data_IF_608520745312
#
_entry.id   IF_608520745312
#
_cell.length_a   1.000
_cell.length_b   1.000
_cell.length_c   1.000
_cell.angle_alpha   90.00
_cell.angle_beta   90.00
_cell.angle_gamma   90.00
#
_symmetry.space_group_name_H-M   'P 1'
#
loop_
_entity.id
_entity.type
_entity.pdbx_description
1 polymer ?
#
# COMPACT_ATOMS: atom_id res chain seq x y z
N UNK A 1 37.33 8.19 12.07
CA UNK A 1 37.84 9.78 11.94
C UNK A 1 36.67 10.57 11.99
N UNK A 2 36.71 11.66 13.29
CA UNK A 2 36.09 12.75 13.28
C UNK A 2 35.91 13.60 12.43
N UNK A 3 34.72 13.62 10.85
CA UNK A 3 34.32 14.60 10.28
C UNK A 3 34.55 15.50 10.88
N UNK A 4 35.34 16.99 10.62
CA UNK A 4 35.71 18.34 11.54
C UNK A 4 34.13 19.00 11.50
N UNK A 5 32.85 18.46 11.79
CA UNK A 5 31.67 19.60 11.96
C UNK A 5 32.17 20.50 13.08
N UNK A 6 31.69 21.93 12.50
CA UNK A 6 31.77 22.51 13.72
C UNK A 6 30.82 22.87 14.85
N UNK A 7 29.56 22.23 14.85
CA UNK A 7 28.68 21.44 15.38
C UNK A 7 28.02 19.96 15.50
N UNK A 8 28.39 18.78 16.31
CA UNK A 8 27.64 17.90 16.44
C UNK A 8 26.03 17.69 15.84
N UNK A 9 25.97 17.11 14.82
CA UNK A 9 24.31 17.18 14.32
C UNK A 9 23.40 16.43 15.15
N UNK A 10 22.36 16.89 15.04
CA UNK A 10 21.51 16.74 15.85
C UNK A 10 21.00 15.33 15.03
N UNK A 11 20.50 14.33 15.48
CA UNK A 11 19.69 13.53 14.95
C UNK A 11 18.50 12.96 15.11
N UNK A 12 17.46 12.92 13.76
CA UNK A 12 16.48 12.38 14.23
C UNK A 12 15.79 11.38 13.93
N UNK A 13 15.64 10.57 14.71
CA UNK A 13 15.07 9.08 14.18
C UNK A 13 13.73 8.76 13.78
N UNK A 14 13.19 8.64 12.45
CA UNK A 14 11.83 8.32 11.90
C UNK A 14 11.76 7.27 11.98
N UNK A 15 10.58 6.34 12.49
CA UNK A 15 10.27 4.96 12.51
C UNK A 15 8.99 4.85 12.58
N UNK A 16 7.97 5.00 11.58
CA UNK A 16 6.85 4.87 11.39
C UNK A 16 6.28 3.55 10.96
N UNK A 17 5.53 3.21 11.95
CA UNK A 17 4.87 1.84 11.77
C UNK A 17 3.50 1.86 11.24
N UNK A 18 3.05 3.26 12.02
CA UNK A 18 1.29 3.44 10.80
C UNK A 18 1.42 4.56 9.96
N UNK A 19 -0.24 4.92 9.66
CA UNK A 19 0.04 6.05 8.72
C UNK A 19 0.11 7.31 9.41
N UNK A 20 -0.56 7.08 10.72
CA UNK A 20 -0.76 8.15 11.47
C UNK A 20 0.42 8.48 12.03
N UNK A 21 1.78 7.88 12.31
CA UNK A 21 2.60 8.05 12.81
C UNK A 21 4.08 8.67 11.69
N UNK A 22 3.17 8.46 10.61
CA UNK A 22 4.03 9.17 9.24
C UNK A 22 3.68 10.60 9.26
N UNK A 23 2.30 11.36 9.62
CA UNK A 23 1.74 12.11 9.99
C UNK A 23 2.22 12.92 10.50
N UNK A 24 2.43 12.00 11.63
CA UNK A 24 3.32 12.72 13.36
C UNK A 24 5.30 13.00 12.95
N UNK A 25 5.65 12.26 12.57
CA UNK A 25 6.69 12.53 11.96
C UNK A 25 7.12 13.94 10.81
N UNK A 26 6.11 14.36 10.37
CA UNK A 26 6.00 15.55 9.33
C UNK A 26 6.02 16.73 10.61
N UNK A 27 5.30 16.97 11.71
CA UNK A 27 5.61 17.54 12.86
C UNK A 27 6.75 17.66 13.22
N UNK A 28 7.19 16.18 13.59
CA UNK A 28 8.53 16.26 14.25
C UNK A 28 9.77 17.11 13.18
N UNK A 29 9.72 16.58 12.16
CA UNK A 29 10.69 17.45 10.99
C UNK A 29 10.31 19.01 11.17
N UNK A 30 8.87 18.99 11.27
CA UNK A 30 8.76 20.86 11.44
C UNK A 30 9.47 21.37 12.69
N UNK A 31 9.25 21.05 13.76
CA UNK A 31 10.03 21.03 15.10
C UNK A 31 11.29 21.10 14.78
N UNK A 32 11.90 20.24 14.54
CA UNK A 32 13.41 19.72 14.23
C UNK A 32 13.74 21.00 13.29
N UNK A 33 13.27 21.63 12.21
CA UNK A 33 13.94 22.41 11.37
C UNK A 33 13.16 24.16 10.94
N UNK A 34 12.43 24.11 12.27
CA UNK A 34 11.73 25.55 12.66
C UNK A 34 10.86 26.07 11.86
N UNK A 35 10.13 24.99 11.19
CA UNK A 35 8.97 25.23 9.98
C UNK A 35 7.74 24.73 10.54
N UNK A 36 7.34 25.13 11.77
CA UNK A 36 5.98 24.19 12.78
C UNK A 36 4.50 24.45 12.03
N UNK A 37 4.49 25.78 11.67
CA UNK A 37 3.21 26.48 11.12
C UNK A 37 3.26 25.44 9.26
N UNK A 38 4.09 25.39 8.88
CA UNK A 38 4.40 24.35 7.27
C UNK A 38 3.95 23.24 7.81
N UNK A 39 4.29 22.65 8.49
CA UNK A 39 4.14 21.29 8.92
C UNK A 39 2.90 20.83 9.54
N UNK A 40 2.48 22.25 10.53
CA UNK A 40 0.75 21.78 10.76
C UNK A 40 -0.05 22.25 9.94
N UNK A 41 0.05 22.73 8.95
CA UNK A 41 -1.19 22.80 7.78
C UNK A 41 -0.43 21.46 6.68
N UNK A 42 0.24 20.97 6.64
CA UNK A 42 -0.04 19.76 5.54
C UNK A 42 -0.44 18.90 6.77
N UNK A 43 0.03 18.33 7.84
CA UNK A 43 -0.27 17.36 8.56
C UNK A 43 -2.04 17.22 8.86
N UNK A 44 -2.76 18.83 8.81
CA UNK A 44 -4.11 18.54 9.25
C UNK A 44 -4.71 18.37 7.61
N UNK A 45 -4.39 18.69 6.83
CA UNK A 45 -4.70 18.54 5.27
C UNK A 45 -4.83 16.88 4.86
N UNK A 46 -3.26 16.62 5.22
CA UNK A 46 -3.66 14.71 5.28
C UNK A 46 -4.37 13.79 6.46
N UNK A 47 -4.05 14.02 7.67
CA UNK A 47 -5.52 13.97 8.62
C UNK A 47 -6.97 13.90 7.73
N UNK A 48 -7.33 15.00 7.40
CA UNK A 48 -8.48 15.42 6.93
C UNK A 48 -8.69 14.26 5.60
N UNK A 49 -7.56 13.94 4.52
CA UNK A 49 -7.98 12.90 3.19
C UNK A 49 -8.03 11.40 4.14
N UNK A 50 -7.38 11.33 5.29
CA UNK A 50 -7.53 9.82 5.73
C UNK A 50 -8.87 9.86 6.59
N UNK A 51 -9.29 10.70 7.31
CA UNK A 51 -10.55 10.55 7.39
C UNK A 51 -11.62 10.45 6.70
N UNK A 52 -11.62 11.09 5.23
CA UNK A 52 -12.49 11.35 4.31
C UNK A 52 -12.48 9.66 3.88
N UNK A 53 -11.58 9.20 3.53
CA UNK A 53 -11.56 7.85 3.29
C UNK A 53 -12.11 6.74 4.32
N UNK A 54 -11.88 6.91 5.46
CA UNK A 54 -12.24 5.90 6.85
C UNK A 54 -13.98 6.12 6.49
N UNK A 55 -14.13 7.38 6.56
CA UNK A 55 -15.43 7.68 6.69
C UNK A 55 -16.62 7.45 5.64
N UNK A 56 -16.17 7.37 4.25
CA UNK A 56 -16.81 7.52 3.09
C UNK A 56 -16.76 5.45 3.05
N UNK A 57 -15.63 4.80 3.59
CA UNK A 57 -15.48 3.65 3.62
C UNK A 57 -16.69 2.72 4.37
N UNK A 58 -17.39 3.56 5.31
CA UNK A 58 -18.25 2.66 6.06
C UNK A 58 -19.62 2.44 5.15
N UNK A 59 -20.03 3.41 4.25
CA UNK A 59 -20.88 3.09 2.91
C UNK A 59 -20.95 2.19 2.46
N UNK A 60 -19.66 1.35 2.48
CA UNK A 60 -19.66 -0.55 2.09
C UNK A 60 -20.42 -0.96 2.08
N UNK A 61 -20.92 -2.23 1.30
CA UNK A 61 -21.95 -3.25 1.44
C UNK A 61 -21.31 -4.57 2.05
N UNK A 62 -20.06 -4.35 2.00
CA UNK A 62 -18.75 -5.34 1.96
C UNK A 62 -17.63 -5.10 2.41
N UNK A 63 -17.11 -6.09 3.05
CA UNK A 63 -15.36 -5.64 2.85
C UNK A 63 -14.42 -6.70 2.62
N UNK A 64 -14.37 -6.77 0.90
CA UNK A 64 -13.56 -7.64 0.73
C UNK A 64 -11.93 -7.83 0.97
N UNK A 65 -11.49 -9.22 1.11
CA UNK A 65 -10.47 -9.54 1.12
C UNK A 65 -9.51 -9.29 0.45
N UNK A 66 -7.96 -8.81 0.97
CA UNK A 66 -7.11 -8.41 0.21
C UNK A 66 -5.63 -9.22 0.35
N UNK A 67 -5.33 -9.48 -0.59
CA UNK A 67 -3.82 -9.72 -0.22
C UNK A 67 -3.18 -8.60 -1.05
N UNK A 68 -1.86 -8.37 -0.61
CA UNK A 68 -1.23 -7.63 -0.75
C UNK A 68 0.12 -8.34 -1.12
N UNK A 69 1.11 -8.08 -2.15
CA UNK A 69 2.14 -9.05 -2.98
C UNK A 69 3.26 -7.90 -2.73
N UNK A 70 4.33 -7.71 -1.91
CA UNK A 70 5.30 -6.79 -1.58
C UNK A 70 6.50 -7.41 -2.22
N UNK A 71 6.31 -8.53 -1.87
CA UNK A 71 7.48 -9.89 -2.95
C UNK A 71 6.80 -11.08 -3.59
N UNK A 72 7.11 -11.33 -4.98
CA UNK A 72 6.43 -12.25 -5.64
C UNK A 72 7.03 -13.58 -5.45
N UNK A 73 8.38 -13.76 -5.10
CA UNK A 73 9.52 -14.78 -5.05
C UNK A 73 10.58 -14.77 -4.15
N UNK A 74 10.28 -15.21 -3.19
CA UNK A 74 9.50 -16.17 -2.23
C UNK A 74 8.24 -15.10 -1.90
N UNK A 75 6.73 -15.75 -2.17
CA UNK A 75 5.59 -14.34 -1.64
C UNK A 75 5.59 -13.90 -0.58
N UNK A 76 5.80 -12.86 -0.44
CA UNK A 76 5.53 -12.16 0.61
C UNK A 76 4.46 -11.04 0.97
N UNK A 77 3.59 -10.95 1.48
CA UNK A 77 2.33 -9.64 2.27
C UNK A 77 3.00 -7.95 2.93
N UNK A 78 2.62 -7.32 2.26
CA UNK A 78 2.65 -6.02 2.72
C UNK A 78 2.76 -6.22 4.42
N UNK A 79 3.70 -5.31 5.02
CA UNK A 79 3.21 -5.06 6.58
C UNK A 79 3.06 -3.54 6.69
N UNK A 80 3.47 -2.89 7.85
CA UNK A 80 4.02 -1.62 8.75
C UNK A 80 2.34 -1.33 8.42
N UNK A 81 2.41 0.17 7.56
CA UNK A 81 1.32 0.76 7.39
C UNK A 81 0.26 0.13 6.33
N UNK A 82 0.58 -0.93 5.59
CA UNK A 82 0.08 -1.28 4.52
C UNK A 82 -1.42 -2.14 4.92
N UNK A 83 -1.63 -2.81 5.63
CA UNK A 83 -2.84 -3.43 6.82
C UNK A 83 -3.52 -2.51 6.96
N UNK A 84 -3.31 -1.40 8.04
CA UNK A 84 -4.00 -0.13 8.60
C UNK A 84 -4.54 0.49 7.54
N UNK A 85 -3.68 0.80 5.97
CA UNK A 85 -4.66 1.18 5.15
C UNK A 85 -5.46 0.33 4.04
N UNK A 86 -5.56 -0.59 3.93
CA UNK A 86 -6.58 -1.77 4.08
C UNK A 86 -7.66 -1.19 4.58
N UNK A 87 -7.82 -1.32 6.13
CA UNK A 87 -8.90 -1.16 6.93
C UNK A 87 -9.33 0.11 7.04
N UNK A 88 -8.91 0.84 6.38
CA UNK A 88 -9.20 2.27 6.42
C UNK A 88 -9.91 2.49 5.08
N UNK A 89 -9.56 1.75 4.23
CA UNK A 89 -10.12 1.84 2.38
C UNK A 89 -11.61 0.58 2.70
N UNK A 90 -11.92 0.14 3.69
CA UNK A 90 -12.66 -0.84 3.92
C UNK A 90 -12.70 -2.00 3.08
N UNK A 91 -11.48 -2.57 3.42
CA UNK A 91 -11.66 -4.19 2.86
C UNK A 91 -10.59 -4.40 4.45
N UNK A 92 -10.44 -5.91 4.12
CA UNK A 92 -9.82 -6.65 5.29
C UNK A 92 -8.68 -7.58 4.44
N UNK A 93 -7.35 -8.20 5.72
CA UNK A 93 -6.48 -8.09 5.59
C UNK A 93 -5.99 -9.56 4.90
N UNK A 94 -6.20 -10.11 4.08
CA UNK A 94 -5.91 -11.99 3.60
C UNK A 94 -4.94 -12.38 4.51
N UNK A 95 -3.83 -11.59 5.44
CA UNK A 95 -2.69 -11.99 5.80
C UNK A 95 -2.06 -10.91 6.34
N UNK A 96 -1.46 -11.16 7.52
CA UNK A 96 -1.47 -9.94 8.58
C UNK A 96 -2.43 -8.78 9.11
N UNK A 97 -1.92 -7.73 9.74
CA UNK A 97 -2.49 -7.01 10.89
C UNK A 97 -1.62 -5.87 10.95
N UNK A 98 -2.51 -4.95 11.40
CA UNK A 98 -1.88 -3.31 11.29
C UNK A 98 -0.06 -3.30 12.18
N UNK A 99 -0.15 -4.25 13.07
CA UNK A 99 0.81 -4.73 14.07
C UNK A 99 2.29 -5.73 13.70
N UNK A 100 1.86 -6.06 12.47
CA UNK A 100 2.61 -7.06 11.81
C UNK A 100 3.70 -6.20 10.65
N UNK A 101 4.60 -6.62 10.79
CA UNK A 101 5.81 -6.54 9.74
C UNK A 101 5.10 -7.47 8.34
N UNK A 102 6.31 -7.56 7.48
CA UNK A 102 6.30 -8.28 6.06
C UNK A 102 6.00 -9.67 6.47
N UNK A 103 5.28 -10.49 6.11
CA UNK A 103 5.29 -11.64 6.29
C UNK A 103 5.74 -12.57 4.22
N UNK A 104 6.33 -13.81 4.91
CA UNK A 104 6.60 -14.87 3.99
C UNK A 104 5.61 -15.85 4.11
N UNK A 105 4.82 -15.64 2.97
CA UNK A 105 3.37 -16.69 2.95
C UNK A 105 3.64 -18.04 2.24
N UNK A 106 3.63 -19.20 2.52
CA UNK A 106 3.14 -20.36 2.16
C UNK A 106 2.04 -19.83 0.96
N UNK A 107 2.06 -20.61 -0.35
CA UNK A 107 1.22 -20.51 -1.30
C UNK A 107 0.08 -21.04 -1.34
N UNK A 108 0.47 -22.51 -0.55
CA UNK A 108 -0.68 -23.28 -0.74
C UNK A 108 -2.03 -22.41 0.44
N UNK A 109 -1.44 -21.87 1.70
CA UNK A 109 -2.43 -20.79 2.18
C UNK A 109 -2.57 -19.59 1.67
N UNK A 110 -2.36 -19.38 0.68
CA UNK A 110 -2.61 -18.29 -0.16
C UNK A 110 -3.90 -18.59 -1.06
N UNK A 111 -3.94 -19.89 -1.52
CA UNK A 111 -4.74 -20.34 -1.84
C UNK A 111 -6.07 -20.61 -1.29
N UNK A 112 -5.72 -21.18 -0.13
CA UNK A 112 -6.81 -21.32 0.91
C UNK A 112 -7.20 -20.26 1.38
N UNK A 113 -6.80 -19.17 1.40
CA UNK A 113 -7.19 -17.70 2.06
C UNK A 113 -8.42 -17.15 1.10
N UNK A 114 -8.46 -17.81 0.17
CA UNK A 114 -9.21 -17.46 -0.85
C UNK A 114 -9.47 -15.79 -1.46
N UNK A 115 -8.39 -14.92 -1.73
CA UNK A 115 -8.73 -13.41 -1.67
C UNK A 115 -9.06 -12.85 -2.83
N UNK A 116 -9.96 -11.81 -2.17
CA UNK A 116 -11.15 -10.94 -3.35
C UNK A 116 -10.27 -10.02 -4.04
N UNK A 117 -9.48 -9.89 -3.74
CA UNK A 117 -8.17 -8.48 -4.10
C UNK A 117 -6.89 -9.29 -4.22
N UNK A 118 -6.35 -9.08 -5.13
CA UNK A 118 -5.11 -9.01 -5.25
C UNK A 118 -4.38 -7.37 -5.75
N UNK A 119 -3.64 -6.73 -4.63
CA UNK A 119 -2.94 -5.63 -5.12
C UNK A 119 -1.27 -6.38 -5.12
N UNK A 120 -0.69 -6.20 -6.32
CA UNK A 120 0.73 -5.92 -6.52
C UNK A 120 1.63 -4.86 -6.03
N UNK A 121 2.26 -4.96 -5.50
CA UNK A 121 2.75 -3.72 -4.34
C UNK A 121 4.39 -3.94 -4.33
N UNK A 122 5.06 -4.85 -5.07
CA UNK A 122 6.48 -5.16 -4.90
C UNK A 122 7.08 -3.63 -4.33
N UNK A 123 7.88 -3.79 -3.25
CA UNK A 123 8.89 -2.85 -2.70
C UNK A 123 10.17 -1.99 -3.55
N UNK A 124 9.51 -0.86 -3.47
CA UNK A 124 10.40 0.35 -4.92
C UNK A 124 9.81 -0.03 -5.70
N UNK A 125 9.36 -0.88 -6.77
CA UNK A 125 8.56 -0.91 -7.76
C UNK A 125 8.04 -0.05 -8.06
N UNK A 126 7.99 0.44 -9.71
CA UNK A 126 6.75 1.20 -10.44
C UNK A 126 6.38 0.42 -11.41
N UNK A 127 4.74 0.57 -11.55
CA UNK A 127 4.20 -0.25 -12.23
C UNK A 127 4.82 -1.08 -13.35
N UNK A 128 5.50 -0.51 -14.23
CA UNK A 128 6.45 -1.01 -15.51
C UNK A 128 7.33 -2.22 -15.06
N UNK A 129 7.62 -2.28 -13.65
CA UNK A 129 9.02 -2.93 -13.24
C UNK A 129 8.28 -4.11 -12.61
N UNK A 130 7.28 -3.93 -11.87
CA UNK A 130 6.11 -4.79 -10.97
C UNK A 130 5.18 -5.88 -11.89
N UNK A 131 5.32 -5.28 -13.08
CA UNK A 131 4.65 -6.05 -13.93
C UNK A 131 5.48 -6.86 -14.90
N UNK A 132 6.86 -6.87 -14.74
CA UNK A 132 7.75 -8.05 -15.26
C UNK A 132 7.89 -9.34 -14.18
N UNK A 133 7.26 -8.83 -13.03
CA UNK A 133 7.09 -10.26 -12.18
C UNK A 133 6.13 -11.01 -12.11
N UNK A 134 4.97 -10.25 -12.85
CA UNK A 134 3.60 -10.97 -13.07
C UNK A 134 3.95 -12.50 -13.85
N UNK A 135 4.73 -12.74 -14.58
CA UNK A 135 4.54 -14.36 -14.98
C UNK A 135 4.74 -15.03 -14.00
N UNK A 136 6.08 -14.95 -12.69
CA UNK A 136 6.13 -15.43 -11.92
C UNK A 136 5.00 -15.82 -10.89
N UNK A 137 3.80 -15.12 -10.57
CA UNK A 137 2.90 -15.80 -9.96
C UNK A 137 1.83 -16.10 -10.68
N UNK A 138 1.68 -15.64 -12.10
CA UNK A 138 0.75 -16.68 -12.54
C UNK A 138 0.63 -18.15 -13.56
N UNK A 139 1.99 -18.37 -13.35
CA UNK A 139 2.72 -19.61 -13.07
C UNK A 139 2.70 -20.68 -11.64
N UNK A 140 1.87 -19.39 -10.73
CA UNK A 140 1.90 -20.64 -9.37
C UNK A 140 0.11 -21.50 -9.94
N UNK A 141 0.35 -22.85 -9.17
CA UNK A 141 -0.24 -23.43 -9.26
C UNK A 141 -1.44 -23.18 -8.29
N UNK A 142 -2.60 -22.88 -8.73
CA UNK A 142 -4.28 -22.35 -8.51
C UNK A 142 -4.12 -21.24 -8.91
N UNK A 143 -3.58 -20.62 -9.20
CA UNK A 143 -3.36 -18.75 -9.46
C UNK A 143 -5.00 -18.70 -10.22
N UNK A 144 -4.97 -18.96 -11.36
CA UNK A 144 -6.50 -18.56 -11.95
C UNK A 144 -7.76 -19.36 -11.40
N UNK A 145 -7.58 -19.95 -10.14
CA UNK A 145 -8.91 -20.48 -9.31
C UNK A 145 -9.12 -19.66 -8.17
N UNK A 146 -8.39 -18.32 -8.06
CA UNK A 146 -8.48 -17.42 -6.76
C UNK A 146 -9.75 -16.46 -7.40
N UNK A 147 -10.40 -15.56 -6.28
CA UNK A 147 -11.41 -14.98 -6.83
C UNK A 147 -11.08 -13.55 -7.43
N UNK A 148 -9.66 -12.92 -6.86
CA UNK A 148 -9.83 -12.40 -7.72
C UNK A 148 -9.16 -11.92 -8.93
N UNK A 149 -8.56 -13.32 -9.50
CA UNK A 149 -8.19 -13.53 -10.57
C UNK A 149 -9.65 -13.83 -11.82
N UNK A 150 -10.29 -14.50 -11.27
CA UNK A 150 -11.81 -14.91 -11.68
C UNK A 150 -12.48 -13.35 -12.27
N UNK A 151 -12.61 -12.65 -11.20
CA UNK A 151 -12.95 -11.30 -11.01
C UNK A 151 -12.76 -10.28 -11.46
N UNK A 152 -11.34 -10.28 -12.48
CA UNK A 152 -10.55 -9.35 -12.56
C UNK A 152 -10.35 -8.39 -11.68
N UNK A 153 -10.20 -8.54 -10.70
CA UNK A 153 -9.62 -7.84 -9.52
C UNK A 153 -8.11 -7.97 -9.11
N UNK A 154 -7.39 -8.04 -9.43
CA UNK A 154 -5.60 -7.99 -9.75
C UNK A 154 -4.94 -6.62 -10.20
N UNK A 155 -4.70 -6.38 -9.26
CA UNK A 155 -4.30 -5.01 -9.60
C UNK A 155 -2.70 -4.82 -9.25
N UNK A 156 -2.06 -3.48 -9.61
CA UNK A 156 -0.53 -3.16 -10.19
C UNK A 156 -0.47 -1.70 -9.81
N UNK A 157 0.20 -1.21 -8.04
CA UNK A 157 0.36 0.10 -8.15
C UNK A 157 2.21 0.05 -7.87
N UNK A 158 1.94 1.68 -8.44
CA UNK A 158 3.66 2.16 -8.04
C UNK A 158 3.83 1.99 -6.91
N UNK A 159 4.44 1.28 -6.45
CA UNK A 159 4.82 1.11 -4.71
C UNK A 159 6.23 2.30 -4.51
N UNK A 160 6.73 2.09 -5.43
CA UNK A 160 7.92 3.19 -5.22
C UNK A 160 7.46 4.46 -4.75
N UNK A 161 6.36 4.92 -5.20
CA UNK A 161 5.42 6.33 -5.21
C UNK A 161 4.82 6.43 -3.86
N UNK A 162 3.51 5.28 -3.76
CA UNK A 162 2.61 5.36 -2.97
C UNK A 162 2.31 4.55 -2.26
N UNK A 163 3.30 3.50 -1.82
CA UNK A 163 3.38 2.50 -0.49
C UNK A 163 4.30 2.17 0.01
N UNK A 164 6.23 1.96 -0.72
CA UNK A 164 6.74 1.64 0.16
C UNK A 164 7.31 2.46 1.14
N UNK A 165 7.62 4.07 0.81
CA UNK A 165 7.72 4.72 1.49
C UNK A 165 7.05 5.59 2.53
N UNK A 166 7.49 5.85 3.54
CA UNK A 166 7.11 6.66 5.10
C UNK A 166 7.09 7.94 4.66
N UNK A 167 6.00 8.64 3.52
CA UNK A 167 5.84 10.03 3.20
C UNK A 167 4.48 10.52 3.02
N UNK A 168 4.07 11.84 2.85
CA UNK A 168 2.75 12.25 2.68
C UNK A 168 2.15 11.50 1.49
N UNK A 169 2.78 10.79 0.13
CA UNK A 169 2.28 10.23 -0.65
C UNK A 169 1.66 8.81 -0.47
N UNK A 170 2.02 8.66 0.79
CA UNK A 170 0.88 7.26 1.45
C UNK A 170 -0.57 7.60 1.31
N UNK A 171 -1.07 8.70 1.68
CA UNK A 171 -2.58 8.96 1.95
C UNK A 171 -2.74 9.06 0.97
N UNK A 172 -1.98 9.56 -0.69
CA UNK A 172 -2.64 9.49 -2.08
C UNK A 172 -2.65 7.77 -2.10
N UNK A 173 -1.94 6.90 -1.70
CA UNK A 173 -1.91 5.28 -2.04
C UNK A 173 -3.43 4.65 -1.03
N UNK A 174 -3.00 5.36 -0.23
CA UNK A 174 -4.51 4.64 0.62
C UNK A 174 -6.28 5.37 0.00
N UNK A 175 -5.67 6.32 -0.91
CA UNK A 175 -6.70 7.02 -1.99
C UNK A 175 -7.22 5.76 -3.31
N UNK A 176 -5.98 5.56 -3.72
CA UNK A 176 -5.90 5.13 -4.95
C UNK A 176 -6.22 3.22 -4.07
N UNK A 177 -5.73 2.82 -2.58
CA UNK A 177 -6.60 1.36 -2.54
C UNK A 177 -7.98 1.52 -2.21
N UNK A 178 -8.42 2.44 -1.94
CA UNK A 178 -10.02 2.46 -1.62
C UNK A 178 -10.79 2.94 -3.09
N UNK A 179 -9.94 3.19 -4.13
CA UNK A 179 -10.30 2.74 -5.04
C UNK A 179 -10.61 1.53 -5.75
N UNK A 180 -9.57 0.94 -5.34
CA UNK A 180 -9.42 -0.70 -6.15
C UNK A 180 -10.09 -1.33 -5.22
N UNK A 181 -10.75 -1.06 -4.25
CA UNK A 181 -11.06 -1.91 -2.98
C UNK A 181 -12.91 -1.56 -3.37
N UNK A 182 -13.09 -0.41 -3.55
CA UNK A 182 -14.79 0.37 -3.27
C UNK A 182 -14.74 0.59 -4.88
N UNK A 183 -14.66 0.72 -5.88
CA UNK A 183 -14.69 1.67 -7.17
C UNK A 183 -15.98 1.94 -7.28
N UNK A 184 -17.01 1.54 -6.74
CA UNK A 184 -18.40 2.05 -6.96
C UNK A 184 -18.61 3.13 -5.51
N UNK A 185 -17.88 3.51 -4.41
CA UNK A 185 -17.88 4.55 -3.58
C UNK A 185 -16.82 5.84 -4.22
N UNK A 186 -15.64 4.91 -4.48
CA UNK A 186 -14.27 6.17 -5.08
C UNK A 186 -13.89 5.96 -6.40
N UNK A 187 -13.97 7.26 -6.93
CA UNK A 187 -13.12 7.31 -8.47
C UNK A 187 -12.72 8.68 -8.72
N UNK A 188 -11.85 8.45 -9.66
CA UNK A 188 -10.77 9.57 -9.98
C UNK A 188 -9.54 9.96 -8.73
N UNK A 189 -9.37 9.08 -7.84
CA UNK A 189 -8.33 8.68 -7.06
C UNK A 189 -6.87 8.44 -7.09
N UNK A 190 -7.37 7.49 -8.45
CA UNK A 190 -5.36 6.51 -9.02
C UNK A 190 -5.25 8.00 -10.09
N UNK A 191 -3.93 8.08 -10.07
CA UNK A 191 -3.60 9.29 -10.85
C UNK A 191 -3.16 8.73 -11.99
N UNK A 192 -2.57 9.17 -13.37
CA UNK A 192 -2.23 8.54 -14.76
C UNK A 192 -1.11 7.79 -14.50
N UNK A 193 -0.91 6.47 -14.31
CA UNK A 193 0.21 5.76 -14.64
C UNK A 193 0.59 5.03 -13.06
N UNK A 194 -0.38 5.72 -12.35
CA UNK A 194 0.17 5.28 -10.75
C UNK A 194 -0.53 3.78 -10.30
N UNK A 195 -1.64 3.44 -11.18
CA UNK A 195 -1.80 2.07 -11.05
C UNK A 195 -2.66 1.22 -11.79
N UNK A 196 -2.35 -0.12 -12.34
CA UNK A 196 -3.17 -1.16 -13.41
C UNK A 196 -4.40 -1.76 -12.71
N UNK A 197 -5.10 -1.55 -13.17
CA UNK A 197 -5.98 -2.94 -13.17
C UNK A 197 -5.65 -3.93 -14.32
N UNK A 198 -5.36 -5.40 -13.95
CA UNK A 198 -5.28 -6.35 -14.95
C UNK A 198 -6.60 -7.06 -15.43
N UNK A 199 -6.82 -7.30 -16.83
CA UNK A 199 -7.61 -7.86 -17.43
C UNK A 199 -7.36 -9.50 -18.17
N UNK A 200 -8.64 -10.38 -18.26
CA UNK A 200 -8.30 -10.98 -19.07
C UNK A 200 -6.94 -12.33 -18.70
N UNK A 201 -6.72 -13.25 -19.38
CA UNK A 201 -6.05 -14.85 -18.98
C UNK A 201 -4.45 -13.51 -19.36
N UNK A 202 -3.95 -13.43 -17.88
CA UNK A 202 -2.62 -13.06 -17.85
C UNK A 202 -1.54 -14.21 -17.86
N UNK A 203 -1.46 -15.11 -19.00
CA UNK A 203 -0.90 -16.30 -19.03
C UNK A 203 -0.20 -16.04 -20.30
N UNK A 204 -1.03 -15.04 -21.41
CA UNK A 204 -0.46 -14.67 -22.32
C UNK A 204 0.07 -13.63 -23.15
N UNK A 205 0.65 -13.00 -21.54
CA UNK A 205 2.08 -11.78 -22.18
C UNK A 205 2.66 -11.75 -22.27
N UNK A 206 3.37 -12.57 -23.58
CA UNK A 206 4.34 -12.75 -24.28
C UNK A 206 5.01 -11.38 -25.17
#
# INVERSE_FOLDING_TARGET
MSVGLAKQPEVLSLDPLHIGDVVEDLNRLGRATGTETKSSEITAHLTSRIAAVAERAKDADSRPSVLHVEWADPVMCGGHWVPEMTELAGGTNSFGDKDTGTLKLDWDEVIASQPEIIIMMQCGFDVKRALEDMPTMTAKDGWSSLPAVKNNRVYVIDAGSYTSRSGPRLVTGLEIMAEMIHPELFSGFIPESAALRLFGDLTKAS
#
